data_IF_046138691155
#
_entry.id   IF_046138691155
#
_cell.length_a   1.000
_cell.length_b   1.000
_cell.length_c   1.000
_cell.angle_alpha   90.00
_cell.angle_beta   90.00
_cell.angle_gamma   90.00
#
_symmetry.space_group_name_H-M   'P 1'
#
loop_
_entity.id
_entity.type
_entity.pdbx_description
1 polymer ?
#
# COMPACT_ATOMS: atom_id res chain seq x y z
N UNK A 1 1.45 2.63 4.19
CA UNK A 1 2.17 1.50 3.59
C UNK A 1 2.74 2.04 1.87
N UNK A 2 3.87 2.14 2.04
CA UNK A 2 4.70 2.34 0.56
C UNK A 2 4.54 1.19 -0.52
N UNK A 3 4.45 1.23 -1.02
CA UNK A 3 4.22 0.25 -3.02
C UNK A 3 5.13 0.88 -3.44
N UNK A 4 5.83 1.06 -4.50
CA UNK A 4 6.29 1.87 -5.76
C UNK A 4 5.37 1.11 -6.94
N UNK A 5 4.34 1.81 -7.29
CA UNK A 5 3.70 2.02 -8.33
C UNK A 5 3.47 3.09 -8.78
N UNK A 6 3.95 3.41 -10.49
CA UNK A 6 3.21 4.12 -10.92
C UNK A 6 2.36 3.17 -12.08
N UNK A 7 1.31 3.42 -12.00
CA UNK A 7 0.29 2.76 -13.17
C UNK A 7 0.25 3.76 -14.38
N UNK A 8 0.70 3.61 -16.02
CA UNK A 8 0.50 4.32 -16.58
C UNK A 8 -0.58 3.22 -17.55
N UNK A 9 -1.95 3.94 -17.92
CA UNK A 9 -2.71 2.86 -18.51
C UNK A 9 -2.18 3.35 -20.13
N UNK A 10 -1.95 2.48 -21.40
CA UNK A 10 -1.57 2.51 -22.44
C UNK A 10 -1.89 1.96 -23.62
N UNK A 11 -3.11 2.37 -24.29
CA UNK A 11 -3.77 2.49 -25.63
C UNK A 11 -2.97 1.73 -26.92
N UNK A 12 -1.72 2.19 -27.19
CA UNK A 12 -1.10 1.63 -28.15
C UNK A 12 0.63 2.76 -28.09
N UNK A 13 1.66 1.47 -28.29
CA UNK A 13 3.11 1.97 -28.25
C UNK A 13 3.94 0.47 -28.72
N UNK A 14 3.99 0.53 -30.04
CA UNK A 14 5.39 -0.48 -30.22
C UNK A 14 5.09 -1.78 -30.14
N UNK A 15 4.79 -2.61 -30.74
CA UNK A 15 5.15 -4.50 -31.03
C UNK A 15 5.42 -5.33 -29.48
N UNK A 16 4.34 -5.69 -28.85
CA UNK A 16 4.22 -6.98 -28.19
C UNK A 16 3.04 -7.17 -28.28
N UNK A 17 3.39 -8.86 -28.68
CA UNK A 17 2.48 -10.08 -28.95
C UNK A 17 2.36 -10.72 -27.88
N UNK A 18 0.91 -10.53 -27.04
CA UNK A 18 0.80 -11.80 -26.08
C UNK A 18 -0.52 -12.52 -26.81
N UNK A 19 -0.40 -13.78 -26.66
CA UNK A 19 -1.86 -14.38 -26.98
C UNK A 19 -2.56 -14.26 -25.78
N UNK A 20 -3.42 -14.74 -25.75
CA UNK A 20 -4.86 -15.21 -24.94
C UNK A 20 -4.46 -16.17 -23.96
N UNK A 21 -5.22 -16.35 -23.00
CA UNK A 21 -6.37 -17.30 -22.28
C UNK A 21 -7.06 -16.75 -21.37
N UNK A 22 -8.30 -17.33 -20.51
CA UNK A 22 -9.38 -16.97 -19.63
C UNK A 22 -9.43 -17.72 -18.49
N UNK A 23 -10.16 -17.20 -17.39
CA UNK A 23 -11.02 -17.76 -16.42
C UNK A 23 -9.59 -17.54 -15.16
N UNK A 24 -10.28 -17.07 -13.97
CA UNK A 24 -9.83 -17.21 -12.83
C UNK A 24 -9.29 -15.25 -11.85
N UNK A 25 -10.34 -15.15 -10.63
CA UNK A 25 -10.28 -13.53 -10.21
C UNK A 25 -8.99 -13.28 -9.83
N UNK A 26 -8.82 -11.80 -9.99
CA UNK A 26 -8.60 -10.84 -8.85
C UNK A 26 -7.18 -10.00 -9.00
N UNK A 27 -6.43 -8.88 -9.48
CA UNK A 27 -5.88 -7.62 -9.11
C UNK A 27 -6.73 -6.70 -9.72
N UNK A 28 -7.01 -5.81 -8.76
CA UNK A 28 -8.19 -4.98 -9.36
C UNK A 28 -8.03 -4.27 -10.82
N UNK A 29 -6.79 -3.49 -11.11
CA UNK A 29 -7.05 -2.68 -12.08
C UNK A 29 -6.70 -3.35 -13.40
N UNK A 30 -6.14 -4.44 -13.32
CA UNK A 30 -5.66 -5.47 -14.74
C UNK A 30 -7.28 -6.32 -14.75
N UNK A 31 -7.83 -6.61 -13.89
CA UNK A 31 -8.42 -7.75 -14.05
C UNK A 31 -10.52 -7.08 -13.93
N UNK A 32 -10.45 -5.83 -13.85
CA UNK A 32 -11.49 -4.87 -14.24
C UNK A 32 -11.54 -4.65 -15.54
N UNK A 33 -10.50 -4.96 -16.38
CA UNK A 33 -10.78 -4.69 -17.83
C UNK A 33 -9.58 -5.59 -18.43
N UNK A 34 -10.37 -6.45 -19.30
CA UNK A 34 -9.16 -6.94 -20.30
C UNK A 34 -8.35 -6.22 -21.49
N UNK A 35 -9.17 -4.85 -21.77
CA UNK A 35 -8.77 -4.17 -22.74
C UNK A 35 -7.61 -2.86 -22.16
N UNK A 36 -7.34 -2.88 -20.57
CA UNK A 36 -6.45 -1.66 -20.33
C UNK A 36 -5.22 -2.78 -20.03
N UNK A 37 -4.47 -1.51 -21.07
CA UNK A 37 -2.80 -2.66 -20.62
C UNK A 37 -2.30 -1.97 -19.11
N UNK A 38 -1.71 -2.02 -18.38
CA UNK A 38 -1.02 -1.34 -17.62
C UNK A 38 0.46 -2.05 -17.20
N UNK A 39 1.31 -0.60 -17.15
CA UNK A 39 2.50 -0.67 -16.86
C UNK A 39 2.77 -0.44 -15.02
N UNK A 40 3.47 -1.21 -14.63
CA UNK A 40 3.88 -1.19 -13.15
C UNK A 40 5.29 -1.08 -13.04
N UNK A 41 5.91 0.62 -12.58
CA UNK A 41 7.50 0.58 -12.27
C UNK A 41 8.05 0.39 -11.19
N UNK A 42 8.32 -0.61 -10.60
CA UNK A 42 8.98 -0.69 -9.63
C UNK A 42 10.37 -0.97 -9.31
N UNK A 43 11.11 0.41 -8.22
CA UNK A 43 12.27 0.80 -8.02
C UNK A 43 13.44 -0.25 -7.68
N UNK A 44 12.27 -1.23 -6.93
CA UNK A 44 13.03 -2.89 -6.41
C UNK A 44 13.19 -3.65 -7.39
N UNK A 45 13.79 -4.85 -6.39
CA UNK A 45 13.59 -6.38 -7.70
C UNK A 45 12.25 -7.04 -7.39
N UNK A 46 12.29 -8.48 -6.73
CA UNK A 46 11.72 -9.16 -6.03
C UNK A 46 12.24 -9.51 -4.53
N UNK A 47 11.47 -9.57 -3.94
CA UNK A 47 11.78 -9.82 -2.02
C UNK A 47 12.92 -11.38 -2.58
N UNK A 48 13.52 -11.32 -1.25
CA UNK A 48 14.32 -12.45 -1.11
C UNK A 48 13.70 -13.07 -0.21
N UNK A 49 13.94 -14.60 -0.17
CA UNK A 49 13.50 -16.02 0.66
C UNK A 49 13.06 -15.29 2.42
N UNK A 50 13.96 -14.62 2.52
CA UNK A 50 14.39 -14.20 3.98
C UNK A 50 13.02 -13.21 4.30
N UNK A 51 12.63 -12.22 3.10
CA UNK A 51 11.46 -11.58 3.70
C UNK A 51 10.15 -12.51 3.46
N UNK A 52 9.87 -13.59 3.03
CA UNK A 52 8.66 -14.46 3.20
C UNK A 52 9.11 -14.84 4.97
N UNK A 53 10.01 -14.91 5.62
CA UNK A 53 10.10 -15.77 7.17
C UNK A 53 9.18 -14.48 7.76
N UNK A 54 8.34 -15.05 8.89
CA UNK A 54 7.68 -13.55 9.55
C UNK A 54 8.42 -12.86 10.58
N UNK A 55 8.72 -11.77 11.01
CA UNK A 55 9.20 -11.07 11.32
C UNK A 55 10.74 -10.94 11.34
N UNK A 56 11.14 -11.27 10.26
CA UNK A 56 12.61 -11.17 9.22
C UNK A 56 12.59 -9.65 9.52
N UNK A 57 13.27 -8.64 9.90
CA UNK A 57 13.26 -7.34 9.52
C UNK A 57 14.86 -7.15 9.45
N UNK A 58 15.38 -6.20 8.65
CA UNK A 58 17.08 -5.78 8.60
C UNK A 58 17.40 -5.24 9.76
N UNK A 59 18.19 -5.56 10.80
CA UNK A 59 18.58 -5.12 12.04
C UNK A 59 19.02 -3.57 12.34
N UNK A 60 18.12 -2.54 12.41
CA UNK A 60 18.32 -1.36 12.80
C UNK A 60 18.92 -0.86 13.85
N UNK A 61 20.07 -0.32 13.64
CA UNK A 61 20.69 0.30 14.52
C UNK A 61 20.46 1.66 14.81
N UNK A 62 19.60 2.60 15.84
CA UNK A 62 19.50 3.69 15.82
C UNK A 62 20.12 4.46 16.53
N UNK A 63 21.07 5.24 16.27
CA UNK A 63 21.93 5.79 16.80
C UNK A 63 21.38 6.92 17.89
N UNK A 64 20.87 7.09 18.87
CA UNK A 64 20.30 7.82 19.94
C UNK A 64 21.31 9.11 19.83
N UNK A 65 22.45 9.39 19.91
CA UNK A 65 23.57 10.47 20.31
C UNK A 65 23.21 11.21 18.80
N UNK A 66 22.40 11.49 17.84
CA UNK A 66 22.38 12.10 16.43
C UNK A 66 21.03 12.40 16.72
N UNK A 67 19.68 12.13 17.24
CA UNK A 67 18.38 12.63 16.93
C UNK A 67 17.92 12.02 15.74
N UNK A 68 18.81 11.30 14.78
CA UNK A 68 18.20 10.32 13.50
C UNK A 68 17.56 9.40 13.65
N UNK A 69 16.20 9.21 13.45
CA UNK A 69 15.24 8.01 13.62
C UNK A 69 15.31 7.20 11.74
N UNK A 70 15.63 6.04 11.82
CA UNK A 70 15.46 5.96 10.56
C UNK A 70 14.38 5.09 10.68
N UNK A 71 13.90 5.39 9.52
CA UNK A 71 12.75 4.85 8.60
C UNK A 71 12.74 3.87 7.68
N UNK A 72 12.24 2.29 8.02
CA UNK A 72 13.03 1.18 7.36
C UNK A 72 11.48 1.31 6.33
N UNK A 73 11.96 1.48 4.54
CA UNK A 73 10.99 1.08 3.23
C UNK A 73 11.45 -0.02 2.84
N UNK A 74 10.29 -1.09 2.63
CA UNK A 74 10.91 -2.10 1.73
C UNK A 74 11.06 -1.58 -0.15
N UNK A 75 12.17 -1.62 -0.39
CA UNK A 75 12.06 -1.45 -2.05
C UNK A 75 12.18 -2.49 -3.00
N UNK A 76 10.96 -3.57 -2.81
CA UNK A 76 10.87 -4.35 -4.05
C UNK A 76 9.56 -4.61 -3.76
N UNK A 77 9.11 -5.06 -5.41
CA UNK A 77 7.71 -5.96 -5.29
C UNK A 77 6.95 -6.39 -3.70
N UNK A 78 5.51 -5.06 -3.96
CA UNK A 78 5.38 -6.00 -2.20
C UNK A 78 5.85 -4.67 -1.44
N UNK A 79 6.33 -4.20 -1.61
CA UNK A 79 6.85 -2.49 -0.62
C UNK A 79 7.38 -2.86 1.23
N UNK A 80 6.54 -2.20 1.52
CA UNK A 80 6.87 -2.12 2.87
C UNK A 80 6.03 -3.31 3.18
N UNK A 81 4.98 -4.48 2.54
CA UNK A 81 4.43 -5.25 3.26
C UNK A 81 5.14 -6.42 2.95
N UNK A 82 6.34 -6.64 2.22
CA UNK A 82 7.71 -7.29 2.24
C UNK A 82 8.45 -7.32 3.37
N UNK A 83 8.26 -6.54 4.77
CA UNK A 83 9.36 -5.77 5.76
C UNK A 83 8.53 -5.69 6.59
N UNK A 84 7.59 -5.49 6.84
CA UNK A 84 6.61 -5.20 8.11
C UNK A 84 6.48 -6.08 9.15
N UNK A 85 6.11 -6.18 9.69
CA UNK A 85 5.88 -6.84 11.47
C UNK A 85 4.09 -7.48 10.97
N UNK A 86 3.79 -7.65 9.75
CA UNK A 86 2.25 -8.46 9.83
C UNK A 86 1.29 -8.04 10.03
N UNK A 87 1.23 -7.17 11.64
CA UNK A 87 0.14 -7.28 12.33
C UNK A 87 -1.04 -6.56 11.51
N UNK A 88 -2.02 -7.42 11.56
CA UNK A 88 -3.35 -6.91 10.66
C UNK A 88 -4.50 -6.05 11.68
N UNK A 89 -4.38 -4.92 11.95
CA UNK A 89 -4.97 -4.11 12.71
C UNK A 89 -5.54 -2.58 11.32
N UNK A 90 -6.94 -2.46 12.07
CA UNK A 90 -7.83 -1.72 11.11
C UNK A 90 -7.53 -0.41 12.12
N UNK A 91 -8.09 1.06 11.84
CA UNK A 91 -7.79 1.91 12.03
C UNK A 91 -9.41 2.10 12.78
N UNK A 92 -9.63 2.83 14.15
CA UNK A 92 -10.81 3.15 15.11
C UNK A 92 -11.79 3.70 13.94
N UNK A 93 -12.97 3.24 14.16
CA UNK A 93 -13.92 3.45 12.86
C UNK A 93 -13.54 5.00 13.23
N UNK A 94 -14.07 5.65 14.05
CA UNK A 94 -14.38 7.15 14.07
C UNK A 94 -12.78 7.87 13.39
N UNK A 95 -11.66 7.20 13.24
CA UNK A 95 -11.03 8.17 12.91
C UNK A 95 -11.11 7.92 11.13
N UNK A 96 -11.63 7.27 10.60
CA UNK A 96 -12.20 6.97 9.45
C UNK A 96 -13.44 7.85 8.84
N UNK A 97 -14.46 8.05 10.06
CA UNK A 97 -15.20 8.99 9.82
C UNK A 97 -14.95 10.29 9.76
N UNK A 98 -13.71 10.61 10.47
CA UNK A 98 -13.18 11.91 10.67
C UNK A 98 -12.37 12.23 9.44
N UNK A 99 -12.55 11.38 8.33
CA UNK A 99 -11.66 11.47 7.14
C UNK A 99 -12.95 12.33 5.90
N UNK A 100 -14.46 12.20 6.55
CA UNK A 100 -15.77 12.53 5.77
C UNK A 100 -15.77 14.42 6.28
N UNK A 101 -14.87 14.75 7.40
CA UNK A 101 -15.12 15.86 7.34
C UNK A 101 -14.52 16.85 6.90
N UNK A 102 -14.94 18.34 6.32
CA UNK A 102 -13.95 19.41 5.83
C UNK A 102 -12.75 19.76 6.07
N UNK A 103 -12.53 19.49 7.47
CA UNK A 103 -11.25 19.77 7.71
C UNK A 103 -10.08 18.56 7.77
N UNK A 104 -10.41 17.67 7.41
CA UNK A 104 -9.35 16.50 6.23
C UNK A 104 -9.53 15.68 4.98
N UNK A 105 -10.72 15.73 4.78
CA UNK A 105 -11.17 15.41 3.12
C UNK A 105 -12.25 15.75 2.27
N UNK A 106 -13.20 16.29 3.29
CA UNK A 106 -14.71 16.50 2.95
C UNK A 106 -15.41 15.89 1.69
N UNK A 107 -15.14 14.63 1.91
CA UNK A 107 -16.03 13.64 0.62
C UNK A 107 -16.62 12.79 1.85
N UNK A 108 -17.65 13.03 1.57
CA UNK A 108 -18.81 12.16 2.68
C UNK A 108 -18.68 10.63 2.67
N UNK A 109 -18.30 10.80 1.43
CA UNK A 109 -18.31 8.81 0.95
C UNK A 109 -17.03 8.25 1.62
N UNK A 110 -15.87 8.88 2.00
CA UNK A 110 -15.21 8.52 3.11
C UNK A 110 -15.41 8.13 4.88
N UNK A 111 -16.11 7.59 5.20
CA UNK A 111 -16.43 7.09 6.01
C UNK A 111 -16.17 5.25 6.24
N UNK A 112 -16.55 4.89 7.80
CA UNK A 112 -16.36 3.62 8.27
C UNK A 112 -17.06 2.70 7.07
N UNK A 113 -18.32 3.00 7.41
CA UNK A 113 -19.36 2.28 6.55
C UNK A 113 -18.88 2.08 5.50
N UNK A 114 -18.48 2.75 4.65
CA UNK A 114 -18.24 2.82 3.19
C UNK A 114 -17.08 2.17 3.26
N UNK A 115 -16.32 1.79 3.83
CA UNK A 115 -14.72 1.76 3.71
C UNK A 115 -14.81 0.19 4.50
N UNK A 116 -15.69 -0.64 4.67
CA UNK A 116 -15.56 -1.82 5.64
C UNK A 116 -15.77 -2.80 4.46
N UNK A 117 -16.63 -2.70 3.47
CA UNK A 117 -16.60 -3.61 2.20
C UNK A 117 -15.28 -3.94 1.14
N UNK A 118 -14.50 -2.50 1.50
CA UNK A 118 -13.04 -2.98 0.53
C UNK A 118 -11.91 -3.19 1.67
N UNK A 119 -12.81 -3.15 3.16
CA UNK A 119 -11.24 -3.72 3.68
C UNK A 119 -11.85 -5.33 3.60
N UNK A 120 -12.75 -5.77 3.91
CA UNK A 120 -13.47 -6.76 3.91
C UNK A 120 -13.11 -8.28 2.36
N UNK A 121 -12.94 -7.04 1.10
CA UNK A 121 -13.65 -7.87 0.21
C UNK A 121 -11.52 -8.05 -0.61
N UNK A 122 -10.74 -7.50 0.31
CA UNK A 122 -9.60 -8.81 0.28
C UNK A 122 -9.09 -9.46 1.05
N UNK A 123 -9.70 -9.40 1.72
CA UNK A 123 -9.56 -10.46 3.29
C UNK A 123 -9.99 -11.86 3.02
N UNK A 124 -9.32 -12.87 3.86
CA UNK A 124 -9.52 -14.10 3.80
C UNK A 124 -9.62 -14.57 5.28
N UNK A 125 -9.92 -14.25 5.86
CA UNK A 125 -9.93 -14.58 7.85
C UNK A 125 -10.04 -15.84 8.21
N UNK A 126 -9.22 -16.47 8.67
CA UNK A 126 -9.12 -17.43 9.33
C UNK A 126 -8.78 -17.40 10.79
N UNK A 127 -8.98 -15.89 11.46
CA UNK A 127 -8.38 -15.82 12.31
C UNK A 127 -9.09 -16.34 13.86
N UNK A 128 -8.93 -16.35 15.32
CA UNK A 128 -9.62 -17.18 16.60
C UNK A 128 -11.16 -16.53 16.58
N UNK A 129 -11.66 -15.05 15.74
CA UNK A 129 -12.45 -14.90 16.06
C UNK A 129 -13.63 -14.78 14.93
N UNK A 130 -13.25 -16.06 14.01
CA UNK A 130 -13.54 -15.89 12.62
C UNK A 130 -15.27 -17.04 13.07
N UNK A 131 -15.45 -17.46 13.91
CA UNK A 131 -16.62 -18.42 14.31
C UNK A 131 -17.67 -17.15 15.50
N UNK A 132 -17.24 -15.91 15.12
CA UNK A 132 -17.74 -15.38 16.75
C UNK A 132 -19.80 -14.99 15.65
N UNK A 133 -20.56 -14.57 15.93
CA UNK A 133 -21.96 -14.39 15.02
C UNK A 133 -21.64 -13.21 14.10
N UNK A 134 -21.19 -12.18 14.79
CA UNK A 134 -20.68 -11.06 14.28
C UNK A 134 -19.60 -10.63 13.00
N UNK A 135 -18.44 -12.12 13.01
CA UNK A 135 -17.73 -12.33 12.65
C UNK A 135 -17.89 -11.67 11.01
N UNK A 136 -18.62 -12.30 10.37
CA UNK A 136 -19.04 -11.92 9.14
C UNK A 136 -19.59 -10.78 8.24
N UNK A 137 -20.35 -9.40 9.54
CA UNK A 137 -20.46 -8.13 9.34
C UNK A 137 -18.82 -7.43 9.38
N UNK A 138 -17.85 -8.31 10.10
CA UNK A 138 -16.70 -7.45 10.03
C UNK A 138 -15.16 -7.68 9.38
N UNK A 139 -15.47 -9.18 9.45
CA UNK A 139 -14.54 -10.05 8.44
C UNK A 139 -14.73 -10.45 6.78
N UNK A 140 -14.48 -10.48 6.04
CA UNK A 140 -13.89 -11.34 4.62
C UNK A 140 -13.57 -12.45 4.82
N UNK A 141 -14.22 -13.55 3.93
CA UNK A 141 -14.62 -14.64 3.67
C UNK A 141 -13.84 -14.80 1.86
N UNK A 142 -12.76 -15.48 1.50
CA UNK A 142 -12.35 -16.25 0.10
C UNK A 142 -11.45 -14.70 -1.01
N UNK A 143 -10.79 -14.04 0.13
CA UNK A 143 -10.05 -12.42 -1.02
C UNK A 143 -9.16 -13.26 -0.66
N UNK A 144 -7.64 -12.47 -1.36
CA UNK A 144 -6.54 -12.75 -1.64
C UNK A 144 -5.47 -12.52 -0.45
N UNK A 145 -5.56 -11.78 0.37
CA UNK A 145 -4.85 -11.58 1.53
C UNK A 145 -5.65 -12.58 2.56
N UNK A 146 -5.01 -13.60 3.15
CA UNK A 146 -4.54 -14.37 4.13
C UNK A 146 -4.37 -13.46 5.26
N UNK A 147 -5.67 -13.88 6.36
CA UNK A 147 -5.72 -12.93 7.62
C UNK A 147 -5.43 -14.11 8.64
N UNK A 148 -4.68 -14.42 9.29
CA UNK A 148 -4.89 -15.21 10.97
C UNK A 148 -4.40 -15.03 11.76
N UNK A 149 -4.74 -15.89 12.86
CA UNK A 149 -3.87 -15.41 14.45
C UNK A 149 -3.05 -16.18 14.55
N UNK A 150 -1.36 -15.71 14.47
CA UNK A 150 -0.21 -16.61 15.32
C UNK A 150 -0.72 -17.66 16.02
N UNK A 151 -0.44 -18.75 15.90
CA UNK A 151 -0.73 -19.82 16.42
C UNK A 151 0.30 -19.95 18.23
N UNK A 152 1.45 -19.14 17.96
CA UNK A 152 2.38 -18.43 18.80
C UNK A 152 2.98 -17.19 19.01
N UNK A 153 2.15 -16.95 20.03
CA UNK A 153 2.16 -15.51 20.85
C UNK A 153 3.01 -15.60 22.24
N UNK A 154 4.33 -15.41 22.15
CA UNK A 154 5.09 -15.46 24.08
C UNK A 154 4.33 -14.14 24.61
N UNK A 155 3.66 -14.91 25.93
CA UNK A 155 3.59 -14.60 26.79
C UNK A 155 2.34 -13.95 26.77
N UNK A 156 1.38 -13.83 25.78
CA UNK A 156 0.10 -13.60 24.92
C UNK A 156 -0.65 -13.98 25.91
N UNK A 157 -1.13 -15.58 26.48
CA UNK A 157 -1.87 -15.84 27.08
C UNK A 157 -1.94 -14.79 29.04
N UNK A 158 -1.19 -14.69 29.07
CA UNK A 158 -0.59 -14.29 30.17
C UNK A 158 -0.93 -12.98 30.55
N UNK A 159 -0.87 -12.28 29.39
CA UNK A 159 -0.83 -10.71 29.37
C UNK A 159 -2.42 -10.45 29.20
N UNK A 160 -3.14 -11.52 28.33
CA UNK A 160 -4.50 -11.19 28.59
C UNK A 160 -5.08 -11.79 30.19
N UNK A 161 -4.66 -12.89 30.90
CA UNK A 161 -5.17 -13.23 32.42
C UNK A 161 -4.89 -11.74 33.06
N UNK A 162 -4.37 -10.92 32.41
CA UNK A 162 -3.96 -9.93 33.53
C UNK A 162 -4.77 -8.72 32.99
N UNK A 163 -4.90 -8.83 32.14
CA UNK A 163 -6.19 -7.65 31.22
C UNK A 163 -7.55 -7.61 32.03
N UNK A 164 -8.11 -8.97 31.78
CA UNK A 164 -8.77 -10.00 32.36
C UNK A 164 -9.08 -9.22 34.13
N UNK A 165 -7.68 -9.37 34.84
CA UNK A 165 -8.00 -9.19 36.39
C UNK A 165 -8.10 -7.83 36.46
N UNK A 166 -7.46 -7.25 35.31
CA UNK A 166 -8.39 -5.29 35.79
C UNK A 166 -9.22 -4.66 35.10
N UNK A 167 -10.03 -6.04 34.78
CA UNK A 167 -11.68 -5.64 34.30
C UNK A 167 -11.96 -5.40 32.90
N UNK A 168 -10.37 -5.47 31.83
CA UNK A 168 -10.93 -5.02 30.25
C UNK A 168 -11.16 -6.20 30.00
N UNK A 169 -12.16 -6.03 28.43
CA UNK A 169 -12.47 -7.13 27.90
C UNK A 169 -11.80 -7.88 26.75
N UNK A 170 -11.64 -8.92 26.53
CA UNK A 170 -11.19 -9.70 25.42
C UNK A 170 -11.88 -9.80 24.23
N UNK A 171 -11.70 -9.62 22.77
CA UNK A 171 -12.03 -9.89 21.56
C UNK A 171 -11.44 -9.27 20.32
N UNK A 172 -12.66 -9.05 19.68
CA UNK A 172 -11.50 -8.91 18.08
C UNK A 172 -11.75 -7.52 18.24
N UNK A 173 -10.83 -7.00 17.84
CA UNK A 173 -9.86 -5.17 17.63
C UNK A 173 -10.74 -4.89 16.42
N UNK A 174 -10.84 -5.63 15.58
CA UNK A 174 -11.60 -5.40 14.35
C UNK A 174 -12.87 -5.41 13.75
N UNK A 175 -13.12 -5.63 15.65
CA UNK A 175 -14.95 -6.34 15.10
C UNK A 175 -16.17 -4.96 15.45
N UNK A 176 -17.25 -5.31 16.12
CA UNK A 176 -17.98 -4.04 16.73
C UNK A 176 -17.42 -3.30 17.80
N UNK A 177 -16.64 -3.87 18.74
CA UNK A 177 -15.88 -2.92 19.75
C UNK A 177 -14.46 -3.07 19.66
N UNK A 178 -13.80 -1.93 19.48
CA UNK A 178 -12.50 -2.09 19.66
C UNK A 178 -11.53 -1.48 20.91
N UNK A 179 -12.41 -1.54 21.80
CA UNK A 179 -11.54 -1.13 22.88
C UNK A 179 -11.12 -2.22 23.83
N UNK A 180 -10.54 -3.39 23.36
CA UNK A 180 -10.89 -4.75 23.88
C UNK A 180 -8.84 -4.85 23.68
N UNK A 181 -8.87 -5.75 24.59
CA UNK A 181 -7.41 -6.54 24.31
C UNK A 181 -7.77 -7.64 23.99
N UNK A 182 -6.49 -8.72 22.69
CA UNK A 182 -6.61 -9.41 22.02
C UNK A 182 -5.20 -10.02 21.67
N UNK A 183 -4.76 -11.69 21.27
CA UNK A 183 -4.38 -12.05 20.58
C UNK A 183 -4.32 -10.92 18.88
N UNK A 184 -2.98 -10.60 18.88
CA UNK A 184 -2.79 -10.26 17.28
C UNK A 184 -2.95 -10.88 15.97
N UNK A 185 -4.19 -10.80 14.91
CA UNK A 185 -4.28 -11.06 13.91
C UNK A 185 -2.95 -10.73 12.79
N UNK A 186 -2.38 -11.53 11.99
CA UNK A 186 -1.09 -11.41 11.15
C UNK A 186 -1.58 -11.75 9.61
N UNK A 187 -1.03 -11.05 8.71
CA UNK A 187 -1.38 -11.32 7.00
C UNK A 187 0.04 -12.32 7.00
N UNK A 188 -0.03 -13.28 7.40
CA UNK A 188 0.65 -14.74 6.85
C UNK A 188 -0.14 -16.17 6.67
N UNK A 189 0.09 -16.90 5.93
CA UNK A 189 -0.26 -18.25 5.37
C UNK A 189 0.50 -19.15 5.49
N UNK A 190 0.30 -20.06 6.43
CA UNK A 190 1.48 -21.85 6.23
C UNK A 190 2.58 -21.42 7.17
N UNK A 191 2.29 -20.20 8.11
CA UNK A 191 3.43 -19.62 8.30
C UNK A 191 4.47 -19.19 7.76
N UNK A 192 4.22 -18.81 6.56
CA UNK A 192 5.29 -17.71 5.96
C UNK A 192 4.20 -16.29 5.70
N UNK A 193 5.11 -15.17 5.82
CA UNK A 193 4.35 -13.73 5.33
C UNK A 193 3.76 -13.79 4.25
N UNK A 194 2.32 -13.20 3.99
CA UNK A 194 1.71 -12.60 3.18
C UNK A 194 1.79 -11.52 2.49
N UNK A 195 2.81 -11.11 1.67
CA UNK A 195 3.22 -9.74 1.18
C UNK A 195 1.94 -9.50 0.35
N UNK A 196 1.87 -7.95 -0.25
CA UNK A 196 0.75 -7.79 -1.47
C UNK A 196 1.22 -8.27 -2.56
N UNK A 197 2.76 -8.88 -2.51
CA UNK A 197 3.32 -9.11 -4.00
C UNK A 197 2.98 -10.66 -3.93
N UNK A 198 2.76 -11.65 -2.95
CA UNK A 198 2.24 -12.50 -2.87
C UNK A 198 0.64 -12.99 -2.95
N UNK A 199 0.53 -12.06 -2.42
CA UNK A 199 -1.21 -12.22 -2.20
C UNK A 199 -1.97 -11.83 -3.18
N UNK A 200 -1.45 -10.84 -4.34
CA UNK A 200 -1.78 -10.30 -5.08
C UNK A 200 -1.17 -9.92 -7.04
N UNK A 201 -0.03 -11.17 -6.84
CA UNK A 201 0.94 -11.17 -7.90
C UNK A 201 1.32 -12.76 -8.47
N UNK A 202 1.77 -12.92 -7.44
CA UNK A 202 3.16 -14.25 -7.25
C UNK A 202 2.11 -15.65 -7.32
N UNK A 203 1.29 -15.39 -6.26
CA UNK A 203 0.78 -16.94 -5.70
C UNK A 203 -0.88 -17.39 -6.58
N UNK A 204 -1.15 -15.74 -7.16
CA UNK A 204 -2.48 -15.79 -7.97
C UNK A 204 -2.83 -15.95 -8.95
N UNK A 205 -1.20 -15.73 -9.85
CA UNK A 205 -0.91 -15.96 -10.92
C UNK A 205 -0.89 -14.19 -11.72
N UNK A 206 -0.26 -14.03 -12.75
CA UNK A 206 0.46 -13.18 -13.45
C UNK A 206 -1.16 -12.67 -14.61
N UNK A 207 -1.61 -11.45 -14.43
CA UNK A 207 -2.62 -10.93 -15.27
C UNK A 207 -2.10 -10.51 -16.40
N UNK A 208 -2.83 -11.06 -17.88
CA UNK A 208 -1.88 -10.83 -19.39
C UNK A 208 -1.86 -9.69 -19.49
N UNK A 209 -2.63 -8.82 -18.43
CA UNK A 209 -2.59 -6.93 -19.16
C UNK A 209 -1.49 -6.41 -18.47
N UNK A 210 -0.95 -7.10 -17.24
CA UNK A 210 -0.14 -6.81 -16.71
C UNK A 210 1.45 -6.78 -17.05
N UNK A 211 2.18 -5.42 -17.11
CA UNK A 211 3.66 -5.63 -17.23
C UNK A 211 4.55 -4.72 -16.42
N UNK A 212 5.14 -5.34 -15.78
CA UNK A 212 6.12 -4.87 -14.28
C UNK A 212 7.32 -4.82 -14.67
N UNK A 213 7.71 -3.90 -14.45
CA UNK A 213 9.10 -3.46 -14.72
C UNK A 213 10.15 -3.39 -13.46
N UNK A 214 11.17 -4.28 -13.05
CA UNK A 214 11.48 -4.49 -11.82
C UNK A 214 12.94 -3.22 -12.19
N UNK A 215 13.44 -2.67 -10.90
CA UNK A 215 14.89 -1.80 -11.19
C UNK A 215 14.37 -0.35 -11.78
N UNK A 216 12.82 0.04 -11.86
CA UNK A 216 12.13 0.50 -12.50
C UNK A 216 12.45 1.80 -11.77
N UNK A 217 13.48 3.19 -11.64
CA UNK A 217 13.14 4.14 -10.26
C UNK A 217 12.91 5.58 -11.32
N UNK A 218 11.26 5.96 -10.56
CA UNK A 218 10.30 6.92 -11.37
C UNK A 218 11.19 8.68 -10.82
N UNK A 219 11.77 9.22 -11.42
CA UNK A 219 12.03 10.24 -11.06
C UNK A 219 11.25 11.71 -11.63
N UNK A 220 10.39 11.57 -12.21
CA UNK A 220 9.26 13.14 -13.02
C UNK A 220 8.27 11.83 -13.45
N UNK A 221 6.93 12.47 -13.21
CA UNK A 221 5.94 12.80 -13.92
C UNK A 221 5.69 14.29 -14.84
N UNK A 222 5.65 13.91 -15.90
CA UNK A 222 5.29 14.84 -17.16
C UNK A 222 4.12 15.64 -17.39
N UNK A 223 4.08 16.61 -17.59
CA UNK A 223 2.97 17.74 -17.83
C UNK A 223 2.63 18.28 -19.11
N UNK A 224 1.59 18.33 -19.63
CA UNK A 224 1.43 18.82 -20.74
C UNK A 224 0.47 19.98 -20.30
N UNK A 225 0.85 21.58 -20.77
CA UNK A 225 -0.26 22.83 -20.02
C UNK A 225 -1.22 22.39 -21.95
N UNK A 226 -2.53 21.55 -21.64
CA UNK A 226 -3.12 21.98 -22.64
C UNK A 226 -5.07 22.28 -22.09
N UNK A 227 -4.81 23.02 -21.11
CA UNK A 227 -5.74 23.76 -20.41
C UNK A 227 -5.30 24.33 -19.14
N UNK A 228 -6.39 25.18 -18.35
CA UNK A 228 -6.06 25.41 -16.81
C UNK A 228 -5.39 24.59 -16.03
N UNK A 229 -6.28 23.51 -16.39
CA UNK A 229 -5.32 22.34 -15.45
C UNK A 229 -4.09 21.64 -15.87
N UNK A 230 -2.89 21.41 -15.28
CA UNK A 230 -1.76 20.43 -16.31
C UNK A 230 -2.27 19.30 -16.44
N UNK A 231 -2.09 18.58 -17.40
CA UNK A 231 -2.60 16.59 -17.72
C UNK A 231 -1.12 16.13 -17.76
N UNK A 232 -0.67 15.21 -17.15
CA UNK A 232 0.02 14.30 -16.55
C UNK A 232 -0.33 13.42 -17.54
N UNK A 233 0.61 13.23 -18.78
CA UNK A 233 0.60 12.45 -19.92
C UNK A 233 2.09 11.32 -20.27
N UNK A 234 3.07 11.52 -19.48
CA UNK A 234 4.35 10.47 -19.44
C UNK A 234 5.06 10.30 -17.81
N UNK A 235 5.80 9.40 -17.83
CA UNK A 235 6.70 8.84 -16.65
C UNK A 235 7.97 8.91 -17.09
N UNK A 236 8.92 9.26 -16.65
CA UNK A 236 10.44 9.09 -16.53
C UNK A 236 10.78 8.07 -15.54
N UNK A 237 11.72 7.47 -16.06
CA UNK A 237 12.28 6.44 -15.11
C UNK A 237 13.75 6.11 -15.45
N UNK A 238 14.40 6.15 -14.33
CA UNK A 238 15.62 5.51 -14.81
C UNK A 238 15.90 4.17 -14.38
N UNK A 239 16.69 3.00 -15.23
CA UNK A 239 16.54 1.38 -15.59
C UNK A 239 18.09 1.32 -15.87
N UNK A 240 18.61 0.31 -15.41
CA UNK A 240 19.96 -0.02 -15.95
C UNK A 240 20.88 0.81 -16.60
N UNK A 241 20.96 2.12 -15.47
CA UNK A 241 21.39 3.43 -15.96
C UNK A 241 21.05 4.26 -16.57
N UNK A 242 19.87 3.89 -17.66
CA UNK A 242 19.35 4.47 -18.78
C UNK A 242 18.29 5.08 -18.20
N UNK A 243 18.15 6.15 -18.95
CA UNK A 243 16.89 7.20 -18.65
C UNK A 243 15.67 6.97 -19.65
N UNK A 244 14.32 6.30 -19.10
CA UNK A 244 13.67 6.40 -20.09
C UNK A 244 12.51 7.29 -19.88
N UNK A 245 11.34 7.60 -20.97
CA UNK A 245 10.38 7.89 -20.92
C UNK A 245 8.94 7.16 -21.24
N UNK A 246 7.92 6.96 -20.36
CA UNK A 246 6.70 6.28 -20.95
C UNK A 246 5.22 7.12 -20.92
N UNK A 247 4.55 7.48 -21.99
CA UNK A 247 3.50 7.81 -21.95
C UNK A 247 2.41 7.10 -21.27
N UNK A 248 0.86 7.61 -20.75
CA UNK A 248 0.20 6.80 -20.15
C UNK A 248 -0.68 7.94 -21.13
N UNK A 249 -1.98 6.90 -21.71
CA UNK A 249 -3.14 7.30 -22.15
C UNK A 249 -4.10 7.50 -21.57
N UNK A 250 -4.35 7.32 -20.29
CA UNK A 250 -5.31 7.70 -19.33
C UNK A 250 -4.83 8.53 -18.12
N UNK A 251 -4.44 7.90 -16.99
CA UNK A 251 -3.80 7.92 -16.01
C UNK A 251 -3.22 7.60 -15.77
N UNK A 252 -2.13 8.37 -14.34
CA UNK A 252 -0.93 8.13 -14.33
C UNK A 252 -1.42 7.66 -12.60
N UNK A 253 -1.06 6.68 -11.63
CA UNK A 253 -1.76 6.27 -10.43
C UNK A 253 -0.11 6.47 -9.74
N UNK A 254 0.03 7.28 -8.21
CA UNK A 254 1.26 7.76 -7.95
C UNK A 254 0.65 7.08 -7.12
N UNK A 255 1.63 5.72 -6.46
CA UNK A 255 1.70 4.76 -5.03
C UNK A 255 3.07 4.20 -4.76
N UNK A 256 3.91 5.41 -4.45
CA UNK A 256 5.63 5.41 -4.37
C UNK A 256 5.41 5.21 -2.56
N UNK A 257 4.50 5.54 -1.76
CA UNK A 257 4.19 5.67 -0.75
C UNK A 257 4.59 7.30 -0.23
N UNK A 258 4.32 7.32 0.72
CA UNK A 258 4.02 8.97 1.68
C UNK A 258 4.98 9.49 1.26
N UNK A 259 6.57 9.12 1.23
CA UNK A 259 7.74 10.02 1.66
C UNK A 259 7.97 10.28 -0.21
N UNK A 260 8.35 8.76 -0.98
CA UNK A 260 8.45 9.14 -2.51
C UNK A 260 7.25 9.78 -3.58
N UNK A 261 6.37 9.53 -2.86
CA UNK A 261 5.40 9.92 -3.37
C UNK A 261 5.05 11.55 -3.72
N UNK A 262 5.14 12.24 -2.34
CA UNK A 262 5.98 13.60 -2.53
C UNK A 262 6.69 14.48 -2.75
N UNK A 263 7.67 13.72 -3.12
CA UNK A 263 9.23 13.74 -3.47
C UNK A 263 9.09 13.73 -5.63
N UNK A 264 8.31 12.89 -5.80
CA UNK A 264 8.17 12.83 -7.39
C UNK A 264 7.00 13.50 -7.50
N UNK A 265 5.92 14.31 -6.98
CA UNK A 265 5.24 15.27 -7.23
C UNK A 265 6.24 16.47 -7.18
N UNK A 266 7.04 16.93 -6.18
CA UNK A 266 7.98 18.25 -6.11
C UNK A 266 8.87 18.43 -7.32
N UNK A 267 9.70 17.00 -7.49
CA UNK A 267 10.64 17.05 -8.76
C UNK A 267 9.43 17.04 -9.83
N UNK A 268 8.30 16.91 -9.96
CA UNK A 268 7.78 17.05 -11.25
C UNK A 268 7.54 18.59 -11.72
N UNK A 269 7.49 19.33 -10.32
CA UNK A 269 6.78 20.99 -10.18
C UNK A 269 5.26 20.76 -9.69
N UNK A 270 5.00 19.60 -8.70
CA UNK A 270 3.89 19.88 -7.81
C UNK A 270 4.37 20.35 -6.45
N UNK A 271 4.27 21.43 -5.90
CA UNK A 271 4.69 21.62 -4.57
C UNK A 271 4.53 22.86 -4.40
N UNK A 272 4.91 23.68 -3.15
CA UNK A 272 5.55 24.54 -2.66
C UNK A 272 5.89 25.35 -3.60
N UNK A 273 5.65 26.72 -4.01
CA UNK A 273 6.22 27.17 -4.91
C UNK A 273 7.55 27.97 -4.99
N UNK A 274 7.48 28.57 -3.23
CA UNK A 274 8.86 28.98 -3.01
C UNK A 274 10.02 27.96 -2.88
N UNK A 275 9.67 26.47 -2.65
CA UNK A 275 10.03 25.43 -2.29
C UNK A 275 10.77 25.10 -3.50
N UNK A 276 9.99 24.82 -4.56
CA UNK A 276 10.06 24.32 -5.81
C UNK A 276 11.18 25.36 -6.84
N UNK A 277 11.25 27.09 -6.26
CA UNK A 277 11.88 27.74 -6.96
C UNK A 277 13.04 27.83 -6.45
N UNK A 278 13.29 27.61 -5.41
CA UNK A 278 15.06 27.26 -4.31
C UNK A 278 15.75 26.71 -5.10
N UNK A 279 15.23 25.55 -5.74
CA UNK A 279 15.68 23.81 -6.55
C UNK A 279 15.76 24.30 -7.75
N UNK A 280 15.48 25.43 -8.69
CA UNK A 280 15.46 25.27 -9.88
C UNK A 280 14.49 24.63 -10.94
N UNK A 281 13.55 24.31 -10.64
CA UNK A 281 12.60 23.63 -10.42
C UNK A 281 11.01 24.26 -11.38
N UNK A 282 10.57 24.35 -12.75
CA UNK A 282 9.44 24.80 -13.15
C UNK A 282 8.34 24.58 -12.71
N UNK A 283 7.65 25.25 -11.72
CA UNK A 283 6.29 25.05 -11.22
C UNK A 283 5.39 24.82 -12.33
N UNK A 284 5.05 23.71 -12.19
CA UNK A 284 3.27 22.92 -12.40
C UNK A 284 2.36 23.95 -12.05
N UNK A 285 1.89 23.55 -10.90
CA UNK A 285 1.02 23.66 -9.86
C UNK A 285 1.64 23.78 -8.48
N UNK A 286 1.09 24.98 -7.62
CA UNK A 286 1.15 25.00 -6.41
C UNK A 286 0.41 24.32 -5.26
N UNK A 287 0.80 23.54 -4.69
CA UNK A 287 0.11 22.91 -3.84
C UNK A 287 1.09 22.77 -2.58
N UNK A 288 0.68 22.44 -1.23
CA UNK A 288 1.20 21.85 0.15
C UNK A 288 1.84 20.55 -0.03
N UNK A 289 2.08 19.99 -1.10
CA UNK A 289 2.67 18.74 -1.06
C UNK A 289 4.03 19.03 0.11
N UNK A 290 3.98 17.60 0.97
CA UNK A 290 5.10 17.20 1.65
C UNK A 290 4.79 18.17 3.13
N UNK A 291 4.00 19.07 3.22
CA UNK A 291 3.84 19.86 4.15
C UNK A 291 3.22 18.86 5.87
N UNK A 292 2.37 18.36 5.27
CA UNK A 292 1.97 17.62 6.56
C UNK A 292 2.17 16.09 6.46
N UNK A 293 3.57 15.69 7.13
CA UNK A 293 3.87 14.23 6.81
C UNK A 293 3.74 13.87 8.57
N UNK A 294 2.53 13.05 9.00
CA UNK A 294 2.51 12.55 10.51
C UNK A 294 3.43 11.52 10.62
N UNK A 295 4.49 12.02 10.87
CA UNK A 295 5.55 10.61 11.15
C UNK A 295 4.81 10.61 12.67
N UNK A 296 4.46 9.09 13.42
CA UNK A 296 4.62 9.02 14.44
C UNK A 296 6.07 8.68 15.10
N UNK A 297 6.69 9.78 16.15
CA UNK A 297 7.97 9.43 16.66
C UNK A 297 7.41 9.51 17.85
N UNK A 298 7.47 8.05 18.74
CA UNK A 298 7.30 8.03 20.19
C UNK A 298 8.51 8.66 20.66
#
# INVERSE_FOLDING_TARGET
MSVTTILARCQNAGHFRCRWCWNGGRDRIANASSFNRILLLEAGGEPSVLNDIPAWMPTSRTNLQTLKVMTTRGKMLGGSTSTNFMMYVRGNKEDYNRWSTEDLGGDPQWNYENLLPYFKKSEDYNGIWASEPDATEYHGKGGLLNVETSDFQLGADEFLAAALEKGYTIGDYNGATQEVFSKFDMTTQDGWRESTYRAFYRDTGKPSNLCIKKYAHVTKINFQEVSERPIATSVTYRRQGITRTVVATREIILSAGTLESAKILMLSGVGPADHLASLNIPLVMDLPVGEKIPVMFG
#
